data_IF_122023119822
#
_entry.id   IF_122023119822
#
_cell.length_a   1.000
_cell.length_b   1.000
_cell.length_c   1.000
_cell.angle_alpha   90.00
_cell.angle_beta   90.00
_cell.angle_gamma   90.00
#
_symmetry.space_group_name_H-M   'P 1'
#
loop_
_entity.id
_entity.type
_entity.pdbx_description
1 polymer ?
#
# COMPACT_ATOMS: atom_id res chain seq x y z
N UNK A 1 30.20 45.83 5.93
CA UNK A 1 29.38 46.21 7.21
C UNK A 1 28.65 45.15 7.79
N UNK A 2 28.85 44.82 8.80
CA UNK A 2 28.14 43.86 9.79
C UNK A 2 26.62 43.90 9.64
N UNK A 3 26.22 43.16 8.82
CA UNK A 3 24.52 43.59 8.94
C UNK A 3 23.89 42.74 10.55
N UNK A 4 23.20 44.05 11.11
CA UNK A 4 23.01 44.00 12.11
C UNK A 4 21.59 43.11 12.46
N UNK A 5 21.88 42.00 13.12
CA UNK A 5 20.69 40.71 13.48
C UNK A 5 19.30 42.04 14.31
N UNK A 6 18.39 41.81 13.24
CA UNK A 6 16.87 42.46 14.54
C UNK A 6 16.82 41.55 15.13
N UNK A 7 16.57 42.14 16.47
CA UNK A 7 16.74 41.06 17.53
C UNK A 7 14.94 40.65 17.62
N UNK A 8 14.59 39.81 17.82
CA UNK A 8 13.25 39.28 17.78
C UNK A 8 13.16 37.34 17.62
N UNK A 9 11.68 37.24 18.16
CA UNK A 9 11.38 35.95 18.04
C UNK A 9 11.80 35.17 16.37
N UNK A 10 12.50 34.72 15.83
CA UNK A 10 13.02 34.07 14.48
C UNK A 10 11.46 33.94 13.61
N UNK A 11 11.11 34.42 12.55
CA UNK A 11 9.92 33.96 11.42
C UNK A 11 10.01 32.59 11.26
N UNK A 12 8.92 31.78 11.33
CA UNK A 12 8.73 31.03 10.92
C UNK A 12 8.55 30.61 9.64
N UNK A 13 9.22 29.79 9.03
CA UNK A 13 9.33 29.24 7.75
C UNK A 13 8.58 29.26 6.97
N UNK A 14 8.17 29.46 5.68
CA UNK A 14 6.90 29.49 5.00
C UNK A 14 6.49 27.70 4.83
N UNK A 15 7.02 26.51 4.42
CA UNK A 15 7.06 25.69 4.72
C UNK A 15 6.05 24.90 5.94
N UNK A 16 6.33 25.78 7.12
CA UNK A 16 6.32 24.95 8.44
C UNK A 16 4.66 26.12 8.82
N UNK A 17 4.27 26.74 8.01
CA UNK A 17 2.94 27.86 7.91
C UNK A 17 1.87 27.02 7.48
N UNK A 18 1.13 26.79 8.81
CA UNK A 18 -0.51 26.85 8.36
C UNK A 18 -1.28 27.48 7.32
N UNK A 19 -1.31 27.24 6.04
CA UNK A 19 -1.99 28.26 5.43
C UNK A 19 -3.34 28.21 4.66
N UNK A 20 -3.76 26.79 5.17
CA UNK A 20 -4.93 26.39 4.46
C UNK A 20 -5.55 25.62 5.60
N UNK A 21 -7.10 25.88 5.31
CA UNK A 21 -7.53 24.95 6.15
C UNK A 21 -9.09 24.55 5.42
N UNK A 22 -9.32 23.10 6.30
CA UNK A 22 -10.61 22.70 6.26
C UNK A 22 -11.74 22.89 6.78
N UNK A 23 -13.09 23.24 6.59
CA UNK A 23 -14.43 23.47 7.45
C UNK A 23 -14.98 21.94 7.32
N UNK A 24 -15.15 21.64 8.55
CA UNK A 24 -15.98 20.94 9.20
C UNK A 24 -16.87 21.46 10.21
N UNK A 25 -18.52 20.69 9.97
CA UNK A 25 -19.00 21.05 10.79
C UNK A 25 -19.88 19.93 11.45
N UNK A 26 -20.08 19.76 13.21
CA UNK A 26 -20.08 18.63 13.70
C UNK A 26 -21.63 19.12 14.45
N UNK A 27 -22.47 18.05 14.63
CA UNK A 27 -23.52 18.32 15.74
C UNK A 27 -22.95 18.87 16.70
N UNK A 28 -24.22 18.75 18.29
CA UNK A 28 -23.85 19.29 19.23
C UNK A 28 -22.95 18.01 20.18
N UNK A 29 -23.36 17.48 20.01
CA UNK A 29 -23.15 15.88 20.63
C UNK A 29 -21.62 16.13 20.22
N UNK A 30 -21.38 15.60 18.47
CA UNK A 30 -20.07 15.72 18.14
C UNK A 30 -19.21 16.12 18.73
N UNK A 31 -19.75 18.00 18.73
CA UNK A 31 -18.63 18.93 19.37
C UNK A 31 -18.28 18.38 21.10
N UNK A 32 -19.35 18.18 21.46
CA UNK A 32 -19.01 18.21 23.20
C UNK A 32 -18.44 17.07 23.51
N UNK A 33 -18.37 15.90 22.23
CA UNK A 33 -17.14 14.82 22.67
C UNK A 33 -15.81 15.08 22.33
N UNK A 34 -15.78 15.76 20.92
CA UNK A 34 -14.39 16.32 20.48
C UNK A 34 -13.99 17.27 21.40
N UNK A 35 -14.79 18.08 21.95
CA UNK A 35 -14.32 19.17 23.57
C UNK A 35 -13.48 18.30 24.27
N UNK A 36 -14.44 17.51 24.91
CA UNK A 36 -13.89 16.64 26.08
C UNK A 36 -12.47 15.74 25.70
N UNK A 37 -12.61 15.00 24.45
CA UNK A 37 -11.32 13.89 24.17
C UNK A 37 -10.06 15.77 24.40
N UNK A 38 -10.59 16.65 23.65
CA UNK A 38 -9.12 17.41 23.28
C UNK A 38 -9.01 18.20 24.80
N UNK A 39 -9.90 18.43 25.83
CA UNK A 39 -9.71 18.61 27.24
C UNK A 39 -8.77 17.62 28.19
N UNK A 40 -9.29 16.17 27.71
CA UNK A 40 -8.33 14.88 28.21
C UNK A 40 -7.16 14.99 28.25
N UNK A 41 -6.66 15.39 26.92
CA UNK A 41 -5.47 15.51 26.23
C UNK A 41 -4.45 16.76 26.11
N UNK A 42 -4.94 17.83 27.38
CA UNK A 42 -4.46 18.94 27.67
C UNK A 42 -4.47 20.18 26.04
N UNK A 43 -5.02 19.57 25.21
CA UNK A 43 -5.06 20.05 24.00
C UNK A 43 -5.97 21.51 23.54
N UNK A 44 -6.18 22.17 22.74
CA UNK A 44 -6.94 22.85 22.40
C UNK A 44 -7.46 22.35 21.12
N UNK A 45 -9.01 22.09 21.02
CA UNK A 45 -9.82 21.40 19.93
C UNK A 45 -9.47 21.72 18.54
N UNK A 46 -8.47 22.65 18.11
CA UNK A 46 -8.15 22.71 16.91
C UNK A 46 -6.67 22.21 16.75
N UNK A 47 -5.93 21.86 18.09
CA UNK A 47 -4.58 21.11 17.60
C UNK A 47 -5.39 19.67 17.86
N UNK A 48 -5.93 19.33 18.91
CA UNK A 48 -6.63 17.50 19.04
C UNK A 48 -6.91 17.30 17.14
N UNK A 49 -7.83 18.09 17.07
CA UNK A 49 -8.56 17.97 15.64
C UNK A 49 -7.05 17.34 14.67
N UNK A 50 -6.01 18.58 14.50
CA UNK A 50 -5.17 18.19 13.58
C UNK A 50 -4.31 17.11 13.97
N UNK A 51 -3.68 16.52 14.94
CA UNK A 51 -3.33 15.70 15.25
C UNK A 51 -3.73 14.81 15.36
N UNK A 52 -5.13 14.23 15.64
CA UNK A 52 -6.62 13.15 15.14
C UNK A 52 -6.08 13.27 13.69
N UNK A 53 -5.97 14.13 12.83
CA UNK A 53 -6.24 14.02 11.25
C UNK A 53 -4.92 13.68 10.86
N UNK A 54 -3.90 14.11 11.51
CA UNK A 54 -2.10 13.68 11.11
C UNK A 54 -1.84 12.23 11.43
N UNK A 55 -2.35 11.74 12.53
CA UNK A 55 -1.85 10.93 13.32
C UNK A 55 -2.87 9.63 12.99
N UNK A 56 -3.91 9.74 12.21
CA UNK A 56 -5.36 8.84 11.42
C UNK A 56 -4.23 7.94 10.90
N UNK A 57 -4.05 6.21 11.16
CA UNK A 57 -3.79 5.64 10.01
C UNK A 57 -4.84 5.37 9.09
N UNK A 58 -3.99 5.62 7.61
CA UNK A 58 -5.18 5.26 6.49
C UNK A 58 -5.28 3.94 6.34
N UNK A 59 -6.42 3.04 6.88
CA UNK A 59 -6.85 1.74 6.43
C UNK A 59 -6.86 1.23 4.78
N UNK A 60 -6.14 1.43 4.32
CA UNK A 60 -5.83 1.21 2.61
C UNK A 60 -6.99 -0.09 2.75
N UNK A 61 -7.97 0.30 2.24
CA UNK A 61 -8.84 -0.75 1.65
C UNK A 61 -8.47 -2.27 1.36
N UNK A 62 -7.73 -2.17 0.49
CA UNK A 62 -7.00 -3.25 -0.04
C UNK A 62 -5.76 -2.88 -0.09
N UNK A 63 -4.75 -3.50 0.24
CA UNK A 63 -2.87 -3.11 0.25
C UNK A 63 -2.85 -3.48 -1.28
N UNK A 64 -1.86 -3.66 -1.55
CA UNK A 64 -1.26 -3.63 -3.21
C UNK A 64 -0.73 -5.19 -3.08
N UNK A 65 -0.35 -5.03 -2.00
CA UNK A 65 -0.43 -7.16 -1.57
C UNK A 65 -1.57 -7.80 -1.89
N UNK A 66 -2.55 -7.95 -1.70
CA UNK A 66 -3.95 -7.88 -1.11
C UNK A 66 -4.49 -8.12 -2.73
N UNK A 67 -4.41 -7.02 -3.67
CA UNK A 67 -4.34 -6.68 -4.95
C UNK A 67 -3.97 -7.43 -5.90
N UNK A 68 -2.86 -7.57 -5.72
CA UNK A 68 -1.66 -8.84 -6.21
C UNK A 68 -1.86 -9.86 -6.45
N UNK A 69 -2.38 -10.46 -5.12
CA UNK A 69 -3.21 -11.95 -4.70
C UNK A 69 -4.14 -12.20 -5.49
N UNK A 70 -5.26 -11.44 -5.51
CA UNK A 70 -6.29 -11.50 -6.31
C UNK A 70 -6.01 -11.55 -8.14
N UNK A 71 -4.88 -11.03 -8.10
CA UNK A 71 -5.02 -10.60 -9.91
C UNK A 71 -4.30 -12.17 -10.42
N UNK A 72 -3.04 -12.67 -9.12
CA UNK A 72 -2.79 -13.85 -9.59
C UNK A 72 -3.60 -15.07 -9.27
N UNK A 73 -4.19 -15.51 -8.46
CA UNK A 73 -5.88 -16.27 -8.16
C UNK A 73 -6.59 -16.04 -9.31
N UNK A 74 -6.92 -14.70 -10.06
CA UNK A 74 -7.58 -14.38 -11.25
C UNK A 74 -6.38 -15.40 -12.61
N UNK A 75 -5.85 -15.16 -12.65
CA UNK A 75 -4.91 -15.78 -13.69
C UNK A 75 -4.82 -17.60 -13.65
N UNK A 76 -4.46 -17.85 -12.13
CA UNK A 76 -4.78 -19.29 -11.84
C UNK A 76 -6.27 -19.68 -12.24
N UNK A 77 -7.17 -19.40 -12.07
CA UNK A 77 -8.40 -19.83 -12.15
C UNK A 77 -8.67 -19.33 -13.91
N UNK A 78 -8.39 -18.67 -14.54
CA UNK A 78 -8.04 -18.64 -16.38
C UNK A 78 -7.34 -19.90 -16.43
N UNK A 79 -5.83 -20.06 -16.10
CA UNK A 79 -5.17 -21.14 -16.89
C UNK A 79 -5.89 -22.29 -16.56
N UNK A 80 -6.58 -22.77 -15.56
CA UNK A 80 -7.34 -24.02 -15.10
C UNK A 80 -8.46 -24.10 -16.00
N UNK A 81 -9.21 -23.03 -16.20
CA UNK A 81 -10.58 -23.29 -17.22
C UNK A 81 -9.87 -23.45 -18.66
N UNK A 82 -8.75 -22.71 -19.17
CA UNK A 82 -8.37 -22.98 -20.45
C UNK A 82 -7.88 -24.56 -20.37
N UNK A 83 -6.52 -25.39 -19.48
CA UNK A 83 -6.66 -26.71 -19.31
C UNK A 83 -7.79 -27.80 -19.49
N UNK A 84 -8.99 -27.23 -18.87
CA UNK A 84 -10.30 -27.95 -18.83
C UNK A 84 -10.72 -28.01 -20.16
N UNK A 85 -10.74 -26.87 -20.75
CA UNK A 85 -11.47 -26.57 -22.56
C UNK A 85 -10.42 -27.77 -23.23
N UNK A 86 -9.24 -27.66 -23.62
CA UNK A 86 -8.16 -28.18 -24.16
C UNK A 86 -8.64 -29.68 -23.72
N UNK A 87 -8.77 -30.28 -22.68
CA UNK A 87 -9.28 -31.46 -22.21
C UNK A 87 -10.36 -31.79 -22.86
N UNK A 88 -11.10 -30.85 -22.87
CA UNK A 88 -12.46 -31.58 -23.36
C UNK A 88 -12.28 -31.35 -24.71
N UNK A 89 -11.59 -30.60 -24.99
CA UNK A 89 -11.56 -30.54 -27.50
C UNK A 89 -10.57 -31.73 -27.39
N UNK A 90 -9.60 -31.72 -26.95
CA UNK A 90 -8.07 -32.50 -27.47
C UNK A 90 -7.72 -34.54 -26.70
N UNK A 91 -8.45 -34.45 -25.84
CA UNK A 91 -8.62 -35.70 -25.31
C UNK A 91 -7.85 -35.60 -23.47
N UNK A 92 -7.72 -35.47 -22.18
CA UNK A 92 -6.86 -35.87 -21.67
C UNK A 92 -5.83 -36.22 -21.15
N UNK A 93 -5.56 -37.23 -22.15
CA UNK A 93 -3.77 -37.34 -22.33
C UNK A 93 -3.25 -36.79 -22.68
N UNK A 94 -3.38 -36.24 -24.07
CA UNK A 94 -2.83 -35.39 -25.07
C UNK A 94 -2.51 -34.22 -23.97
N UNK A 95 -3.38 -33.83 -23.83
CA UNK A 95 -3.17 -31.94 -22.35
C UNK A 95 -2.43 -32.80 -21.36
N UNK A 96 -2.18 -33.95 -20.87
CA UNK A 96 -1.58 -34.22 -19.73
C UNK A 96 0.13 -34.62 -19.87
N UNK A 97 -0.02 -34.75 -21.08
CA UNK A 97 1.57 -34.88 -21.29
C UNK A 97 2.31 -33.47 -22.28
N UNK A 98 1.26 -32.61 -22.77
CA UNK A 98 1.63 -31.06 -22.64
C UNK A 98 2.04 -30.40 -21.51
N UNK A 99 0.65 -30.48 -20.56
CA UNK A 99 1.11 -29.94 -19.37
C UNK A 99 2.60 -30.66 -18.27
N UNK A 100 3.08 -31.81 -18.74
CA UNK A 100 4.71 -32.33 -18.13
C UNK A 100 5.33 -31.84 -18.54
N UNK A 101 5.40 -31.55 -20.13
CA UNK A 101 6.66 -30.98 -20.62
C UNK A 101 7.25 -29.70 -20.42
N UNK A 102 5.49 -29.19 -20.58
CA UNK A 102 5.87 -27.33 -19.83
C UNK A 102 6.38 -27.25 -18.29
N UNK A 103 6.29 -28.21 -17.56
CA UNK A 103 5.91 -28.19 -16.01
C UNK A 103 7.86 -28.81 -15.87
N UNK A 104 8.41 -29.53 -16.89
CA UNK A 104 9.50 -30.03 -16.90
C UNK A 104 10.76 -28.89 -17.76
N UNK A 105 10.26 -28.24 -19.02
CA UNK A 105 10.95 -26.71 -18.93
C UNK A 105 10.93 -25.73 -18.24
N UNK A 106 10.08 -24.88 -17.73
CA UNK A 106 9.80 -24.70 -16.35
C UNK A 106 10.66 -24.80 -15.13
N UNK A 107 10.49 -25.77 -15.03
CA UNK A 107 12.00 -26.33 -13.79
C UNK A 107 13.25 -26.61 -14.13
N UNK A 108 13.43 -26.61 -15.24
CA UNK A 108 15.05 -26.54 -15.90
C UNK A 108 15.45 -24.82 -15.99
N UNK A 109 14.51 -24.42 -16.58
CA UNK A 109 14.64 -22.51 -16.35
C UNK A 109 14.52 -22.29 -15.00
N UNK A 110 14.21 -22.46 -14.25
CA UNK A 110 14.02 -21.76 -12.60
C UNK A 110 15.68 -22.69 -12.16
N UNK A 111 16.03 -24.04 -12.42
CA UNK A 111 17.26 -24.48 -11.76
C UNK A 111 18.29 -24.02 -12.57
N UNK A 112 18.41 -23.52 -13.77
CA UNK A 112 19.44 -22.85 -14.15
C UNK A 112 19.74 -21.08 -13.87
N UNK A 113 17.97 -20.41 -13.44
CA UNK A 113 18.45 -18.93 -13.21
C UNK A 113 19.18 -18.95 -12.10
N UNK A 114 18.66 -20.09 -10.73
CA UNK A 114 19.08 -20.61 -9.38
C UNK A 114 20.16 -20.61 -9.42
N UNK A 115 21.09 -21.63 -10.74
CA UNK A 115 22.31 -21.76 -10.36
C UNK A 115 23.41 -21.04 -11.09
N UNK A 116 23.24 -20.03 -12.31
CA UNK A 116 23.55 -18.93 -12.41
C UNK A 116 23.84 -17.62 -11.48
N UNK A 117 22.81 -17.86 -10.24
CA UNK A 117 23.47 -17.03 -9.43
C UNK A 117 23.99 -17.44 -8.11
N UNK A 118 24.45 -18.32 -8.36
CA UNK A 118 25.75 -18.64 -6.90
C UNK A 118 27.29 -18.56 -7.71
N UNK A 119 27.28 -19.00 -9.27
CA UNK A 119 28.95 -18.30 -9.45
C UNK A 119 29.22 -17.02 -9.87
N UNK A 120 28.74 -16.07 -8.95
CA UNK A 120 29.35 -15.06 -8.77
C UNK A 120 29.91 -14.23 -7.96
N UNK A 121 30.42 -15.30 -6.99
CA UNK A 121 31.25 -14.74 -5.85
C UNK A 121 32.05 -15.69 -5.62
N UNK A 122 33.44 -15.13 -7.09
CA UNK A 122 34.59 -15.88 -6.54
C UNK A 122 35.75 -14.42 -7.24
#
# INVERSE_FOLDING_TARGET
MKEKKLGGRPKLASYQKRTKCFRVMFTENDYIYIQSKAEQAGLSVNEFCHQAAMDCPVCQRISLEIASAIRDLSGIANNVNQIAHQMHTYGLEAVKQQCFSIISEVSRIITQVKNNNHDSED
#
